data_IF_243932213331
#
_entry.id   IF_243932213331
#
_cell.length_a   1.000
_cell.length_b   1.000
_cell.length_c   1.000
_cell.angle_alpha   90.00
_cell.angle_beta   90.00
_cell.angle_gamma   90.00
#
_symmetry.space_group_name_H-M   'P 1'
#
loop_
_entity.id
_entity.type
_entity.pdbx_description
1 polymer ?
#
# COMPACT_ATOMS: atom_id res chain seq x y z
N UNK A 1 18.06 -22.90 -6.05
CA UNK A 1 18.70 -21.62 -4.84
C UNK A 1 18.41 -19.97 -5.20
N UNK A 2 17.61 -19.97 -4.81
CA UNK A 2 16.99 -18.31 -4.83
C UNK A 2 18.85 -17.42 -4.47
N UNK A 3 18.68 -16.88 -5.34
CA UNK A 3 19.88 -15.77 -4.53
C UNK A 3 19.70 -15.19 -3.37
N UNK A 4 20.88 -14.80 -1.96
CA UNK A 4 20.50 -14.08 -1.04
C UNK A 4 20.19 -12.45 -1.46
N UNK A 5 20.76 -12.09 -2.53
CA UNK A 5 20.22 -10.81 -2.92
C UNK A 5 18.71 -10.28 -3.74
N UNK A 6 18.16 -11.47 -4.35
CA UNK A 6 17.00 -11.48 -4.02
C UNK A 6 15.58 -11.71 -3.83
N UNK A 7 16.13 -12.58 -2.23
CA UNK A 7 15.43 -12.62 -1.18
C UNK A 7 15.44 -10.87 -0.11
N UNK A 8 16.66 -9.99 -0.57
CA UNK A 8 16.57 -8.55 0.14
C UNK A 8 15.62 -8.11 -1.03
N UNK A 9 15.47 -8.01 -2.18
CA UNK A 9 14.91 -7.22 -3.61
C UNK A 9 12.93 -7.48 -3.23
N UNK A 10 13.24 -9.14 -2.75
CA UNK A 10 11.52 -9.82 -2.81
C UNK A 10 11.17 -8.77 -1.25
N UNK A 11 11.76 -8.61 -0.53
CA UNK A 11 11.05 -8.63 0.90
C UNK A 11 10.28 -6.79 0.75
N UNK A 12 8.89 -6.88 -0.02
CA UNK A 12 7.86 -6.05 -0.39
C UNK A 12 8.10 -5.57 1.72
N UNK A 13 8.25 -4.77 1.69
CA UNK A 13 7.93 -3.28 2.64
C UNK A 13 6.58 -3.45 2.73
N UNK A 14 5.10 -4.02 3.72
CA UNK A 14 4.25 -3.56 3.23
C UNK A 14 4.14 -2.90 4.36
N UNK A 15 3.35 -1.76 4.26
CA UNK A 15 2.82 -0.98 5.65
C UNK A 15 1.28 -0.52 5.34
N UNK A 16 0.39 -0.79 6.35
CA UNK A 16 -0.72 -0.11 6.72
C UNK A 16 -1.16 0.14 8.06
N UNK A 17 -2.11 1.89 7.83
CA UNK A 17 -2.81 2.29 8.48
C UNK A 17 -4.28 2.33 8.63
N UNK A 18 -4.81 1.78 9.76
CA UNK A 18 -6.23 2.24 10.01
C UNK A 18 -6.86 3.27 11.27
N UNK A 19 -7.06 4.30 10.31
CA UNK A 19 -7.76 4.98 11.61
C UNK A 19 -9.58 4.95 11.44
N UNK A 20 -10.40 4.91 12.70
CA UNK A 20 -11.17 4.77 12.73
C UNK A 20 -12.41 5.28 14.33
N UNK A 21 -13.29 5.49 14.22
CA UNK A 21 -14.88 6.02 15.15
C UNK A 21 -14.85 4.48 15.82
N UNK A 22 -14.78 3.86 17.34
CA UNK A 22 -15.00 3.32 17.92
C UNK A 22 -16.28 2.29 17.38
N UNK A 23 -17.40 2.80 17.00
CA UNK A 23 -18.58 1.81 15.90
C UNK A 23 -18.15 1.70 14.62
N UNK A 24 -17.08 2.02 14.20
CA UNK A 24 -16.61 1.54 12.94
C UNK A 24 -17.43 2.39 11.64
N UNK A 25 -18.37 3.05 11.54
CA UNK A 25 -19.45 3.96 10.99
C UNK A 25 -18.77 4.73 10.27
N UNK A 26 -17.16 5.35 10.28
CA UNK A 26 -16.00 5.61 9.66
C UNK A 26 -14.86 5.23 10.03
N UNK A 27 -14.29 5.06 9.16
CA UNK A 27 -12.76 3.85 8.64
C UNK A 27 -12.09 4.94 7.47
N UNK A 28 -10.60 4.85 7.78
CA UNK A 28 -9.70 4.76 6.92
C UNK A 28 -8.63 3.91 7.29
N UNK A 29 -8.38 3.24 5.47
CA UNK A 29 -7.72 2.60 5.57
C UNK A 29 -6.52 3.19 4.14
N UNK A 30 -5.05 3.58 4.69
CA UNK A 30 -3.77 3.85 4.31
C UNK A 30 -3.08 2.55 4.16
N UNK A 31 -2.56 2.14 2.92
CA UNK A 31 -1.40 1.46 2.66
C UNK A 31 -0.51 1.82 1.78
N UNK A 32 0.59 1.16 1.52
CA UNK A 32 2.00 1.34 0.55
C UNK A 32 2.74 -0.08 0.22
N UNK A 33 3.47 -0.26 -0.05
CA UNK A 33 4.50 -0.59 -0.05
C UNK A 33 5.77 0.14 -0.53
N UNK A 34 7.03 -0.56 -0.26
CA UNK A 34 8.17 0.31 -0.45
C UNK A 34 8.11 0.93 -2.35
N UNK A 35 7.56 0.51 -3.20
CA UNK A 35 7.95 0.17 -4.63
C UNK A 35 6.99 1.29 -5.20
N UNK A 36 5.86 1.47 -4.29
CA UNK A 36 4.35 2.88 -4.48
C UNK A 36 5.30 4.06 -4.22
N UNK A 37 6.63 4.51 -3.11
CA UNK A 37 6.98 5.69 -3.05
C UNK A 37 7.80 5.90 -3.47
N UNK A 38 8.27 5.07 -4.97
CA UNK A 38 9.80 5.44 -5.41
C UNK A 38 9.10 6.06 -7.17
N UNK A 39 9.32 6.77 -7.75
CA UNK A 39 9.09 6.90 -9.11
C UNK A 39 10.56 6.06 -10.03
N UNK A 40 11.18 5.41 -9.84
CA UNK A 40 12.17 4.76 -10.11
C UNK A 40 11.09 3.13 -10.18
N UNK A 41 10.94 2.46 -11.63
CA UNK A 41 10.14 1.60 -11.07
C UNK A 41 8.63 1.43 -11.28
N UNK A 42 7.73 2.52 -10.68
CA UNK A 42 6.58 2.20 -10.19
C UNK A 42 5.77 1.99 -10.53
N UNK A 43 4.81 1.04 -10.52
CA UNK A 43 3.94 -0.15 -11.29
C UNK A 43 2.49 0.79 -11.86
N UNK A 44 3.02 2.17 -10.83
CA UNK A 44 1.37 3.28 -11.09
C UNK A 44 2.19 4.41 -12.16
N UNK A 45 1.64 4.58 -13.05
CA UNK A 45 1.54 5.71 -13.98
C UNK A 45 1.86 7.32 -13.75
N UNK A 46 0.83 6.95 -12.46
CA UNK A 46 0.98 8.59 -11.83
C UNK A 46 2.19 8.85 -10.59
N UNK A 47 3.06 7.79 -10.70
CA UNK A 47 4.14 7.67 -10.20
C UNK A 47 3.77 7.74 -8.13
N UNK A 48 4.77 8.47 -7.16
CA UNK A 48 4.46 7.87 -5.91
C UNK A 48 2.94 8.43 -5.37
N UNK A 49 3.13 6.70 -4.82
CA UNK A 49 1.37 6.89 -4.34
C UNK A 49 1.32 6.49 -2.81
N UNK A 50 -0.21 6.18 -1.83
CA UNK A 50 -0.72 6.03 -1.24
C UNK A 50 -1.78 5.24 -1.69
N UNK A 51 -2.18 3.74 -1.43
CA UNK A 51 -3.54 3.54 -1.75
C UNK A 51 -4.71 3.84 -0.42
N UNK A 52 -5.94 4.43 -0.97
CA UNK A 52 -6.79 4.55 -0.06
C UNK A 52 -8.08 3.92 -0.17
N UNK A 53 -8.35 3.49 0.73
CA UNK A 53 -9.76 2.45 0.68
C UNK A 53 -10.85 2.88 2.24
N UNK A 54 -11.82 3.09 2.27
CA UNK A 54 -12.62 3.53 3.44
C UNK A 54 -14.10 3.16 3.10
N UNK A 55 -14.72 3.60 4.29
CA UNK A 55 -15.94 3.44 4.67
C UNK A 55 -17.38 3.57 3.67
N UNK A 56 -16.66 4.49 2.16
CA UNK A 56 -17.92 4.62 1.14
C UNK A 56 -17.30 3.23 0.16
N UNK A 57 -16.55 2.53 0.52
CA UNK A 57 -16.30 1.63 -0.55
C UNK A 57 -17.81 0.24 0.00
N UNK A 58 -18.83 -0.02 -1.29
CA UNK A 58 -19.57 -0.91 -0.35
C UNK A 58 -19.33 -2.52 -0.82
N UNK A 59 -19.58 -3.05 0.48
CA UNK A 59 -19.44 -3.98 0.52
C UNK A 59 -18.00 -5.03 1.41
N UNK A 60 -17.07 -3.31 1.81
CA UNK A 60 -15.77 -3.81 2.60
C UNK A 60 -16.41 -3.01 4.19
N UNK A 61 -15.79 -3.58 5.10
CA UNK A 61 -15.66 -3.37 6.53
C UNK A 61 -14.27 -3.03 6.69
N UNK A 62 -13.98 -2.51 7.99
CA UNK A 62 -12.77 -1.95 8.81
C UNK A 62 -12.37 -3.75 8.94
N UNK A 63 -12.64 -4.45 9.64
CA UNK A 63 -12.27 -5.79 9.88
C UNK A 63 -12.06 -6.33 8.39
N UNK A 64 -12.87 -6.49 7.36
CA UNK A 64 -12.65 -6.94 5.99
C UNK A 64 -11.09 -6.51 5.31
N UNK A 65 -11.48 -5.34 5.61
CA UNK A 65 -9.56 -4.47 4.72
C UNK A 65 -8.41 -5.44 5.34
N UNK A 66 -8.81 -4.89 7.00
CA UNK A 66 -7.93 -5.37 7.90
C UNK A 66 -7.31 -6.72 7.10
N UNK A 67 -8.14 -8.09 7.48
CA UNK A 67 -7.71 -9.46 7.23
C UNK A 67 -7.32 -9.71 6.28
N UNK A 68 -7.63 -9.39 5.16
CA UNK A 68 -7.38 -8.99 3.61
C UNK A 68 -5.86 -8.42 3.22
N UNK A 69 -5.69 -7.21 4.11
CA UNK A 69 -4.28 -6.82 4.25
C UNK A 69 -3.09 -7.52 5.37
N UNK A 70 -3.50 -8.18 6.27
CA UNK A 70 -2.65 -9.49 7.21
C UNK A 70 -2.39 -10.16 6.73
N UNK A 71 -3.24 -10.93 5.46
CA UNK A 71 -3.06 -12.13 4.79
C UNK A 71 -2.52 -11.63 3.47
N UNK A 72 -2.02 -11.17 3.63
CA UNK A 72 0.01 -10.95 3.12
C UNK A 72 -0.63 -10.25 1.14
N UNK A 73 -2.09 -9.93 0.88
CA UNK A 73 -2.06 -9.12 -0.62
C UNK A 73 -2.19 -7.92 -0.70
N UNK A 74 -0.92 -7.60 -0.60
CA UNK A 74 -0.61 -6.09 -1.18
C UNK A 74 -1.51 -5.78 -2.23
N UNK A 75 -1.91 -6.40 -3.11
CA UNK A 75 -2.90 -5.83 -4.33
C UNK A 75 -4.66 -5.91 -3.85
N UNK A 76 -4.98 -4.85 -2.59
CA UNK A 76 -6.63 -5.01 -2.62
C UNK A 76 -6.97 -4.09 -3.06
N UNK A 77 -7.93 -4.86 -4.01
CA UNK A 77 -8.57 -4.56 -5.59
C UNK A 77 -9.82 -3.52 -5.38
N UNK A 78 -9.59 -1.96 -6.10
CA UNK A 78 -10.50 -1.24 -5.77
C UNK A 78 -10.16 0.07 -4.75
N UNK A 79 -8.61 0.20 -4.23
CA UNK A 79 -8.30 1.56 -3.66
C UNK A 79 -7.64 1.87 -4.43
N UNK A 80 -8.19 3.62 -4.14
CA UNK A 80 -7.74 5.12 -4.81
C UNK A 80 -6.34 5.48 -4.37
N UNK A 81 -5.60 5.76 -5.69
CA UNK A 81 -4.42 6.49 -5.50
C UNK A 81 -4.61 7.84 -5.02
N UNK A 82 -3.80 7.94 -3.76
CA UNK A 82 -3.46 9.67 -3.49
C UNK A 82 -1.95 10.08 -4.02
N UNK A 83 -1.75 10.62 -4.62
CA UNK A 83 -0.30 11.05 -5.00
C UNK A 83 0.02 11.66 -4.38
N UNK A 84 1.57 11.74 -4.17
CA UNK A 84 1.95 12.83 -3.78
C UNK A 84 3.49 13.03 -4.57
N UNK A 85 4.22 14.46 -4.44
CA UNK A 85 5.04 14.94 -4.82
C UNK A 85 6.34 13.99 -3.91
N UNK A 86 7.71 13.65 -4.81
CA UNK A 86 8.88 12.84 -4.33
C UNK A 86 9.77 12.98 -5.52
N UNK A 87 11.17 13.89 -5.34
CA UNK A 87 11.91 14.19 -6.13
C UNK A 87 12.20 12.70 -6.56
N UNK A 88 12.86 12.67 -7.82
CA UNK A 88 13.53 11.92 -8.59
C UNK A 88 14.93 11.27 -8.30
N UNK A 89 15.31 10.17 -7.26
CA UNK A 89 16.12 10.19 -6.35
C UNK A 89 17.46 8.96 -7.23
N UNK A 90 16.40 8.44 -8.17
CA UNK A 90 17.11 7.43 -9.05
C UNK A 90 16.93 5.95 -7.76
N UNK A 91 17.89 5.12 -7.99
CA UNK A 91 16.81 3.34 -7.72
C UNK A 91 17.19 3.53 -6.02
N UNK A 92 16.66 2.91 -5.49
CA UNK A 92 16.87 3.34 -3.65
C UNK A 92 18.20 2.66 -3.71
N UNK A 93 18.90 3.65 -2.85
CA UNK A 93 20.01 3.13 -2.10
C UNK A 93 19.75 2.00 -0.85
N UNK A 94 19.26 0.92 -1.14
CA UNK A 94 19.53 -0.37 0.02
C UNK A 94 20.45 -0.68 0.57
#
# INVERSE_FOLDING_TARGET
MRKWYQLLGERRYLVGHIFYLPDHSNWQFFYFDNRDLWQYENHFKGGPHVHLINHLWPNRTAESVWNEFRNGNPDMNGAEHIRFDRPYEGPPKI
#
